data_IF_775085994872
#
_entry.id   IF_775085994872
#
_cell.length_a   1.000
_cell.length_b   1.000
_cell.length_c   1.000
_cell.angle_alpha   90.00
_cell.angle_beta   90.00
_cell.angle_gamma   90.00
#
_symmetry.space_group_name_H-M   'P 1'
#
loop_
_entity.id
_entity.type
_entity.pdbx_description
1 polymer ?
#
# COMPACT_ATOMS: atom_id res chain seq x y z
N UNK A 1 -10.92 24.37 -4.56
CA UNK A 1 -10.98 23.57 -5.16
C UNK A 1 -12.83 23.38 -5.36
N UNK A 2 -12.83 22.61 -6.33
CA UNK A 2 -14.13 22.32 -6.11
C UNK A 2 -14.78 20.16 -6.09
N UNK A 3 -15.74 20.29 -4.78
CA UNK A 3 -15.91 18.78 -4.60
C UNK A 3 -17.84 18.89 -5.13
N UNK A 4 -17.95 17.55 -5.90
CA UNK A 4 -19.00 17.02 -5.67
C UNK A 4 -18.87 16.13 -4.51
N UNK A 5 -20.27 16.18 -3.50
CA UNK A 5 -20.51 14.83 -2.67
C UNK A 5 -21.18 14.02 -3.41
N UNK A 6 -21.52 12.82 -2.46
CA UNK A 6 -22.30 11.57 -3.02
C UNK A 6 -23.66 11.87 -2.97
N UNK A 7 -24.03 13.04 -2.54
CA UNK A 7 -25.68 13.48 -2.93
C UNK A 7 -25.59 13.88 -4.11
N UNK A 8 -24.39 14.70 -4.83
CA UNK A 8 -24.38 15.84 -6.11
C UNK A 8 -24.55 16.69 -5.90
N UNK A 9 -24.23 17.49 -4.68
CA UNK A 9 -23.74 19.03 -4.11
C UNK A 9 -22.61 19.11 -4.54
N UNK A 10 -22.45 20.42 -5.21
CA UNK A 10 -20.96 20.79 -5.37
C UNK A 10 -20.44 21.67 -3.74
N UNK A 11 -19.32 21.01 -3.43
CA UNK A 11 -19.07 21.93 -2.48
C UNK A 11 -17.41 22.49 -2.81
N UNK A 12 -17.56 23.97 -3.50
CA UNK A 12 -16.57 24.95 -3.33
C UNK A 12 -15.44 25.35 -1.88
N UNK A 13 -14.53 25.10 -1.99
CA UNK A 13 -13.31 25.53 -1.11
C UNK A 13 -12.21 26.29 -1.37
N UNK A 14 -11.90 27.03 -0.86
CA UNK A 14 -10.61 27.87 -1.37
C UNK A 14 -8.73 27.14 -0.66
N UNK A 15 -9.48 25.77 -0.24
CA UNK A 15 -7.90 24.89 0.61
C UNK A 15 -8.49 23.13 0.75
N UNK A 16 -7.43 23.06 -0.24
CA UNK A 16 -7.45 21.43 0.32
C UNK A 16 -8.28 21.02 1.59
N UNK A 17 -9.50 20.13 1.85
CA UNK A 17 -9.42 19.58 3.10
C UNK A 17 -8.42 18.70 3.12
N UNK A 18 -7.48 18.81 4.18
CA UNK A 18 -6.75 17.65 4.91
C UNK A 18 -7.94 16.14 5.11
N UNK A 19 -7.35 15.28 4.30
CA UNK A 19 -8.36 13.91 4.77
C UNK A 19 -8.41 13.71 6.04
N UNK A 20 -9.73 13.55 6.66
CA UNK A 20 -9.96 13.02 7.90
C UNK A 20 -9.07 12.15 8.30
N UNK A 21 -8.54 11.84 9.29
CA UNK A 21 -7.49 10.98 9.88
C UNK A 21 -8.59 9.31 10.18
N UNK A 22 -8.43 8.42 8.97
CA UNK A 22 -9.24 7.27 8.84
C UNK A 22 -8.80 5.93 10.21
N UNK A 23 -9.36 6.09 10.89
CA UNK A 23 -8.72 5.30 12.09
C UNK A 23 -9.27 4.00 12.04
N UNK A 24 -8.86 2.75 12.46
CA UNK A 24 -9.77 1.75 12.39
C UNK A 24 -8.68 0.79 13.66
N UNK A 25 -9.55 -0.04 14.32
CA UNK A 25 -9.00 -1.15 15.05
C UNK A 25 -9.49 -2.75 15.13
N UNK A 26 -8.46 -3.29 15.32
CA UNK A 26 -9.04 -4.45 14.89
C UNK A 26 -8.67 -5.61 16.21
N UNK A 27 -8.88 -6.09 16.42
CA UNK A 27 -8.92 -7.84 17.64
C UNK A 27 -8.61 -8.70 16.56
N UNK A 28 -7.00 -9.56 16.90
CA UNK A 28 -6.68 -9.99 16.32
C UNK A 28 -6.10 -11.37 17.37
N UNK A 29 -6.58 -11.82 18.53
CA UNK A 29 -6.23 -12.39 19.71
C UNK A 29 -6.29 -13.82 19.09
N UNK A 30 -5.91 -14.66 19.19
CA UNK A 30 -5.60 -15.81 18.83
C UNK A 30 -5.74 -16.55 17.45
N UNK A 31 -5.53 -15.19 16.57
CA UNK A 31 -5.70 -15.28 14.92
C UNK A 31 -4.22 -15.94 14.30
N UNK A 32 -3.91 -16.57 13.57
CA UNK A 32 -2.75 -17.12 12.47
C UNK A 32 -2.28 -15.83 11.68
N UNK A 33 -1.12 -15.73 11.48
CA UNK A 33 -0.44 -14.88 10.72
C UNK A 33 -0.94 -14.53 9.53
N UNK A 34 -1.34 -15.33 8.83
CA UNK A 34 -1.70 -15.27 7.66
C UNK A 34 -3.50 -14.14 7.49
N UNK A 35 -4.39 -14.71 8.38
CA UNK A 35 -5.36 -13.55 9.12
C UNK A 35 -4.84 -12.27 9.44
N UNK A 36 -3.68 -12.20 10.02
CA UNK A 36 -3.20 -10.82 10.51
C UNK A 36 -2.64 -9.80 9.07
N UNK A 37 -2.04 -11.07 8.65
CA UNK A 37 -1.85 -10.31 6.81
C UNK A 37 -2.70 -9.96 6.46
N UNK A 38 -3.63 -10.48 6.14
CA UNK A 38 -5.15 -10.61 5.20
C UNK A 38 -5.62 -9.21 6.05
N UNK A 39 -5.75 -8.43 7.12
CA UNK A 39 -6.66 -7.83 7.79
C UNK A 39 -5.79 -6.67 7.83
N UNK A 40 -4.39 -6.69 7.36
CA UNK A 40 -3.85 -5.56 7.68
C UNK A 40 -3.24 -4.70 6.31
N UNK A 41 -3.29 -5.90 5.55
CA UNK A 41 -3.51 -5.92 3.68
C UNK A 41 -4.73 -4.53 3.74
N UNK A 42 -6.23 -5.29 3.97
CA UNK A 42 -7.23 -4.47 3.94
C UNK A 42 -7.25 -3.21 4.21
N UNK A 43 -6.49 -3.08 5.39
CA UNK A 43 -6.61 -1.74 6.04
C UNK A 43 -5.51 -0.93 4.98
N UNK A 44 -4.39 -1.34 5.00
CA UNK A 44 -3.75 -0.71 4.09
C UNK A 44 -4.55 0.01 2.73
N UNK A 45 -4.84 -0.98 2.17
CA UNK A 45 -5.29 -0.94 0.97
C UNK A 45 -6.79 0.11 0.84
N UNK A 46 -7.69 -0.34 1.91
CA UNK A 46 -9.06 0.79 2.66
C UNK A 46 -8.67 2.14 2.91
N UNK A 47 -7.27 2.41 2.99
CA UNK A 47 -6.62 4.17 3.09
C UNK A 47 -6.82 4.34 4.56
N UNK A 48 -6.94 3.29 5.59
CA UNK A 48 -6.33 3.48 6.83
C UNK A 48 -5.55 4.28 7.27
N UNK A 49 -5.20 5.70 7.83
CA UNK A 49 -3.61 6.18 8.13
C UNK A 49 -3.68 6.02 9.85
N UNK A 50 -4.48 5.34 10.98
CA UNK A 50 -4.25 4.93 12.00
C UNK A 50 -4.80 3.72 12.25
N UNK A 51 -3.78 2.51 12.64
CA UNK A 51 -4.65 0.95 12.79
C UNK A 51 -3.86 1.07 13.80
N UNK A 52 -4.53 0.45 15.05
CA UNK A 52 -4.59 -0.38 16.27
C UNK A 52 -5.25 -1.40 16.01
N UNK A 53 -3.99 -2.82 16.50
CA UNK A 53 -4.13 -3.96 16.23
C UNK A 53 -3.83 -4.04 18.02
N UNK A 54 -5.09 -5.39 18.25
CA UNK A 54 -4.81 -5.50 19.60
C UNK A 54 -4.81 -6.88 19.30
N UNK A 55 -3.66 -8.01 19.89
CA UNK A 55 -3.40 -9.45 20.16
C UNK A 55 -3.02 -9.99 21.32
N UNK A 56 -2.23 -10.96 21.13
CA UNK A 56 -0.80 -11.82 22.01
C UNK A 56 0.40 -10.93 22.13
N UNK A 57 1.18 -11.36 22.86
CA UNK A 57 2.50 -11.19 22.57
C UNK A 57 3.26 -11.50 21.05
N UNK A 58 2.80 -12.45 20.67
CA UNK A 58 3.54 -13.09 18.89
C UNK A 58 3.24 -11.88 18.06
N UNK A 59 2.06 -11.11 18.35
CA UNK A 59 1.69 -10.00 17.32
C UNK A 59 3.07 -9.23 17.20
N UNK A 60 3.36 -8.66 18.03
CA UNK A 60 4.24 -7.54 17.85
C UNK A 60 5.46 -8.16 16.33
N UNK A 61 5.92 -9.71 16.44
CA UNK A 61 6.98 -9.96 16.15
C UNK A 61 6.39 -9.68 14.61
N UNK A 62 5.38 -10.61 14.10
CA UNK A 62 4.84 -10.73 13.15
C UNK A 62 4.35 -9.31 12.46
N UNK A 63 3.64 -8.69 13.12
CA UNK A 63 3.69 -7.06 12.38
C UNK A 63 4.97 -6.32 11.87
N UNK A 64 5.68 -6.30 12.77
CA UNK A 64 7.20 -6.08 12.33
C UNK A 64 7.83 -6.53 11.05
N UNK A 65 7.18 -7.98 11.22
CA UNK A 65 7.54 -8.96 9.57
C UNK A 65 7.03 -7.80 8.21
N UNK A 66 5.36 -8.09 8.75
CA UNK A 66 4.70 -7.45 7.51
C UNK A 66 4.95 -6.43 7.19
N UNK A 67 5.18 -5.22 8.00
CA UNK A 67 5.65 -4.48 7.81
C UNK A 67 6.10 -3.82 6.90
N UNK A 68 7.62 -4.67 6.69
CA UNK A 68 8.60 -4.66 5.11
C UNK A 68 7.63 -4.64 4.08
N UNK A 69 6.35 -5.31 3.85
CA UNK A 69 5.66 -5.14 2.48
C UNK A 69 4.75 -4.06 2.33
N UNK A 70 5.03 -3.20 3.11
CA UNK A 70 4.01 -1.82 3.09
C UNK A 70 5.02 -0.46 3.07
N UNK A 71 4.81 0.63 2.25
CA UNK A 71 5.54 1.47 2.33
C UNK A 71 4.52 2.55 3.28
N UNK A 72 5.66 3.43 3.68
CA UNK A 72 4.63 4.49 4.53
C UNK A 72 3.95 4.02 6.03
N UNK A 73 4.15 2.59 5.59
CA UNK A 73 3.65 2.08 7.33
C UNK A 73 4.63 2.24 8.40
N UNK A 74 4.40 2.88 9.91
CA UNK A 74 5.74 2.60 10.80
C UNK A 74 5.10 2.80 11.46
N UNK A 75 5.56 2.13 13.00
CA UNK A 75 5.38 1.66 14.13
C UNK A 75 5.44 2.84 14.89
N UNK A 76 4.33 3.35 15.45
CA UNK A 76 4.24 4.97 16.19
C UNK A 76 4.11 4.69 17.83
N UNK A 77 3.52 3.29 18.71
CA UNK A 77 3.57 3.34 19.71
C UNK A 77 3.11 1.40 19.80
N UNK A 78 3.74 0.62 20.59
CA UNK A 78 4.01 -0.31 20.58
C UNK A 78 4.04 -1.15 22.00
N UNK A 79 3.29 -2.29 22.95
CA UNK A 79 3.35 -2.61 24.05
C UNK A 79 3.01 -4.55 24.20
N UNK A 80 2.66 -5.25 24.93
CA UNK A 80 3.11 -6.74 24.91
C UNK A 80 1.66 -6.90 23.86
N UNK A 81 0.32 -6.46 23.98
CA UNK A 81 -0.78 -6.68 23.34
C UNK A 81 -1.53 -5.42 22.24
N UNK A 82 -0.74 -4.38 21.99
CA UNK A 82 -1.33 -3.82 21.45
C UNK A 82 -0.14 -2.90 20.59
N UNK A 83 -0.40 -2.52 19.31
CA UNK A 83 0.52 -2.14 17.98
C UNK A 83 -0.53 -1.27 17.58
N UNK A 84 0.18 0.28 17.14
CA UNK A 84 -0.59 1.32 16.65
C UNK A 84 0.43 1.82 15.27
N UNK A 85 -0.30 1.41 14.26
CA UNK A 85 0.85 2.07 13.06
C UNK A 85 -0.01 3.28 12.42
N UNK A 86 1.07 4.23 11.98
CA UNK A 86 1.01 5.16 11.42
C UNK A 86 0.93 4.90 9.48
N UNK A 87 0.05 5.57 9.23
CA UNK A 87 0.60 6.18 7.56
C UNK A 87 1.00 7.30 7.47
N UNK A 88 2.29 7.41 7.30
CA UNK A 88 3.04 8.41 6.52
C UNK A 88 3.32 9.16 5.19
N UNK A 89 2.43 8.45 4.06
CA UNK A 89 2.35 8.97 2.96
C UNK A 89 1.89 10.40 2.98
N UNK A 90 2.67 11.00 2.28
CA UNK A 90 1.84 12.27 1.25
C UNK A 90 1.59 12.02 0.09
N UNK A 91 0.14 12.19 -0.11
CA UNK A 91 -0.30 12.19 -1.85
C UNK A 91 -0.26 13.22 -2.62
N UNK A 92 0.36 14.73 -1.70
CA UNK A 92 0.87 16.02 -2.43
C UNK A 92 1.65 15.57 -3.32
N UNK A 93 2.61 15.67 -2.49
CA UNK A 93 4.24 15.44 -2.88
C UNK A 93 4.54 13.67 -3.76
N UNK A 94 3.23 12.97 -4.06
CA UNK A 94 3.72 11.81 -4.74
C UNK A 94 3.22 11.78 -6.20
N UNK A 95 4.10 11.17 -7.06
CA UNK A 95 3.70 11.31 -8.75
C UNK A 95 3.90 9.96 -9.07
N UNK A 96 2.70 9.61 -9.53
CA UNK A 96 2.20 8.20 -9.66
C UNK A 96 2.66 7.84 -10.35
N UNK A 97 2.94 8.03 -11.47
CA UNK A 97 4.12 7.70 -12.48
C UNK A 97 5.32 7.19 -12.33
N UNK A 98 5.79 8.01 -11.45
CA UNK A 98 7.26 7.33 -10.37
C UNK A 98 7.03 5.62 -9.76
N UNK A 99 5.94 5.22 -9.19
CA UNK A 99 5.37 4.53 -8.83
C UNK A 99 5.28 3.11 -9.84
N UNK A 100 4.78 3.58 -11.11
CA UNK A 100 4.45 2.73 -12.16
C UNK A 100 5.85 2.93 -12.97
N UNK A 101 6.80 3.54 -12.86
CA UNK A 101 8.03 3.28 -13.44
C UNK A 101 8.65 2.63 -12.61
N UNK A 102 8.71 2.51 -11.42
CA UNK A 102 9.66 1.76 -10.47
C UNK A 102 8.96 0.19 -10.71
N UNK A 103 7.82 0.11 -10.60
CA UNK A 103 7.39 -1.63 -11.18
C UNK A 103 7.91 -2.13 -12.26
N UNK A 104 7.52 -0.96 -13.66
CA UNK A 104 8.01 -1.52 -15.00
C UNK A 104 9.89 -2.17 -15.05
N UNK A 105 10.30 -0.91 -14.01
CA UNK A 105 12.15 -1.38 -13.86
C UNK A 105 12.59 -2.71 -13.51
N UNK A 106 11.92 -2.60 -11.83
CA UNK A 106 11.88 -3.84 -11.31
C UNK A 106 11.42 -5.26 -11.91
N UNK A 107 10.13 -5.37 -12.74
CA UNK A 107 10.16 -6.11 -13.37
C UNK A 107 10.87 -6.73 -14.95
N UNK A 108 11.19 -5.73 -15.55
CA UNK A 108 12.82 -5.52 -15.98
C UNK A 108 13.96 -6.52 -15.93
N UNK A 109 14.17 -6.04 -14.99
CA UNK A 109 15.29 -6.26 -14.32
C UNK A 109 14.89 -7.90 -13.54
N UNK A 110 13.53 -8.09 -12.67
CA UNK A 110 13.31 -9.73 -12.51
C UNK A 110 13.46 -10.39 -13.63
N UNK A 111 12.99 -9.86 -14.90
CA UNK A 111 13.08 -11.17 -16.41
C UNK A 111 14.80 -11.21 -16.41
N UNK A 112 15.22 -10.10 -16.55
CA UNK A 112 16.43 -10.18 -17.61
C UNK A 112 17.06 -11.47 -16.50
N UNK A 113 17.21 -11.36 -15.19
CA UNK A 113 17.82 -12.30 -14.32
C UNK A 113 17.50 -13.92 -14.45
N UNK A 114 16.10 -14.07 -14.88
CA UNK A 114 15.00 -15.57 -15.15
C UNK A 114 15.80 -15.69 -16.23
N UNK A 115 15.71 -14.98 -17.16
CA UNK A 115 16.40 -14.95 -18.85
C UNK A 115 17.62 -15.60 -18.56
N UNK A 116 18.65 -14.93 -17.67
CA UNK A 116 20.03 -14.97 -17.26
C UNK A 116 20.68 -16.74 -16.66
N UNK A 117 19.59 -16.97 -15.69
CA UNK A 117 19.57 -18.37 -14.93
C UNK A 117 18.90 -18.92 -15.87
N UNK A 118 18.32 -18.98 -16.06
CA UNK A 118 17.55 -19.65 -17.46
C UNK A 118 18.34 -20.89 -18.97
N UNK A 119 19.32 -20.05 -19.30
CA UNK A 119 20.51 -20.41 -19.54
C UNK A 119 21.59 -21.26 -18.96
N UNK A 120 21.52 -21.42 -17.60
CA UNK A 120 22.04 -21.88 -16.83
C UNK A 120 21.40 -23.47 -16.57
N UNK A 121 22.30 -25.08 -16.16
CA UNK A 121 21.36 -25.92 -15.97
C UNK A 121 21.10 -25.89 -14.46
N UNK A 122 21.70 -25.18 -13.88
CA UNK A 122 21.58 -24.95 -12.36
C UNK A 122 21.49 -23.56 -11.84
N UNK A 123 19.80 -23.35 -10.88
CA UNK A 123 19.76 -22.14 -10.68
C UNK A 123 20.39 -21.71 -9.06
N UNK A 124 21.02 -21.03 -9.31
CA UNK A 124 21.94 -20.53 -8.03
C UNK A 124 20.76 -20.24 -7.16
N UNK A 125 20.66 -20.59 -5.56
CA UNK A 125 20.10 -20.23 -4.79
C UNK A 125 20.51 -18.62 -4.35
N UNK A 126 21.21 -17.74 -4.62
CA UNK A 126 20.86 -16.46 -4.53
C UNK A 126 21.14 -15.62 -5.26
N UNK A 127 20.31 -15.99 -6.96
CA UNK A 127 19.49 -15.96 -7.57
C UNK A 127 18.41 -15.29 -7.09
N UNK A 128 17.89 -16.82 -6.35
CA UNK A 128 16.15 -17.24 -6.16
C UNK A 128 16.38 -16.00 -5.28
N UNK A 129 16.87 -15.65 -4.37
CA UNK A 129 16.35 -14.68 -3.15
C UNK A 129 16.54 -13.26 -4.12
N UNK A 130 17.28 -12.89 -4.92
CA UNK A 130 17.22 -11.30 -5.75
C UNK A 130 16.21 -11.63 -6.02
N UNK A 131 15.53 -12.79 -7.04
CA UNK A 131 14.61 -12.43 -7.48
C UNK A 131 13.07 -12.01 -6.18
N UNK A 132 13.27 -12.54 -5.11
CA UNK A 132 12.04 -12.79 -4.51
C UNK A 132 12.44 -11.39 -4.15
N UNK A 133 12.94 -10.50 -3.70
CA UNK A 133 13.90 -9.46 -3.36
C UNK A 133 13.25 -8.31 -4.07
N UNK A 134 13.57 -8.46 -5.38
CA UNK A 134 12.38 -7.61 -6.40
C UNK A 134 10.88 -8.04 -6.26
N UNK A 135 10.41 -9.12 -6.09
CA UNK A 135 9.09 -9.46 -6.16
C UNK A 135 8.47 -8.40 -5.70
N UNK A 136 9.37 -8.83 -3.96
CA UNK A 136 8.85 -8.02 -2.48
C UNK A 136 8.73 -6.49 -3.18
N UNK A 137 9.58 -5.64 -3.75
CA UNK A 137 9.85 -4.54 -4.06
C UNK A 137 8.22 -4.29 -5.06
N UNK A 138 8.22 -5.18 -6.18
CA UNK A 138 7.35 -5.01 -7.24
C UNK A 138 6.00 -4.51 -6.30
N UNK A 139 5.46 -5.51 -5.14
CA UNK A 139 4.32 -5.83 -4.79
C UNK A 139 4.87 -4.47 -3.72
N UNK A 140 5.38 -3.94 -2.85
CA UNK A 140 5.21 -2.74 -2.33
C UNK A 140 4.48 -1.29 -2.98
N UNK A 141 5.35 -1.34 -4.23
CA UNK A 141 4.46 0.13 -5.22
C UNK A 141 3.34 -0.63 -5.63
N UNK A 142 2.84 -1.83 -5.74
CA UNK A 142 1.49 -2.50 -6.54
C UNK A 142 0.54 -2.08 -5.48
N UNK A 143 0.63 -2.39 -3.91
CA UNK A 143 -0.08 -2.03 -2.82
C UNK A 143 -0.37 -0.56 -2.94
N UNK A 144 0.84 0.17 -3.05
CA UNK A 144 0.92 1.90 -2.68
C UNK A 144 -0.25 1.81 -3.83
N UNK A 145 -0.15 1.91 -5.25
CA UNK A 145 -1.02 1.99 -6.21
C UNK A 145 -2.73 1.78 -5.96
N UNK A 146 -2.93 0.74 -5.57
CA UNK A 146 -4.08 0.37 -5.11
C UNK A 146 -4.51 1.03 -4.23
N UNK A 147 -3.48 1.43 -2.93
CA UNK A 147 -4.07 1.90 -2.13
C UNK A 147 -4.88 3.68 -2.46
N UNK A 148 -3.66 3.90 -3.58
CA UNK A 148 -3.91 5.58 -3.82
C UNK A 148 -5.61 5.16 -4.96
N UNK A 149 -5.24 4.37 -5.74
CA UNK A 149 -6.38 3.94 -6.51
C UNK A 149 -7.97 3.59 -5.71
N UNK A 150 -7.98 3.31 -4.55
CA UNK A 150 -9.55 3.17 -3.48
C UNK A 150 -9.17 4.14 -2.71
N UNK A 151 -8.32 4.73 -2.27
CA UNK A 151 -8.01 6.41 -1.89
C UNK A 151 -9.14 7.64 -2.98
N UNK A 152 -8.79 7.41 -4.32
CA UNK A 152 -9.30 7.92 -5.30
C UNK A 152 -10.35 7.72 -5.53
N UNK A 153 -11.24 6.04 -5.21
CA UNK A 153 -12.96 6.19 -5.46
C UNK A 153 -13.29 6.46 -4.81
N UNK A 154 -12.96 6.52 -3.09
CA UNK A 154 -14.01 7.02 -2.70
C UNK A 154 -14.04 8.99 -2.07
N UNK A 155 -13.02 9.47 -3.21
CA UNK A 155 -13.11 10.55 -2.92
C UNK A 155 -11.68 11.11 -4.18
N UNK A 156 -12.35 11.81 -5.23
CA UNK A 156 -12.06 12.21 -6.75
C UNK A 156 -10.93 13.16 -6.77
N UNK A 157 -11.24 13.96 -5.52
CA UNK A 157 -10.22 15.15 -5.33
C UNK A 157 -8.30 14.36 -5.64
N UNK A 158 -8.23 12.95 -4.58
CA UNK A 158 -6.96 12.65 -4.53
C UNK A 158 -6.68 12.24 -5.91
N UNK A 159 -7.37 11.87 -6.93
CA UNK A 159 -6.76 11.52 -7.93
C UNK A 159 -6.77 13.03 -9.11
N UNK A 160 -7.70 14.14 -8.70
CA UNK A 160 -7.24 15.19 -9.35
C UNK A 160 -6.10 15.70 -8.61
N UNK A 161 -5.67 15.74 -7.50
CA UNK A 161 -4.29 15.71 -6.98
C UNK A 161 -2.74 15.31 -7.72
N UNK A 162 -3.17 13.99 -7.76
CA UNK A 162 -2.24 13.22 -8.66
C UNK A 162 -2.48 12.98 -9.98
N UNK A 163 -2.88 14.30 -10.98
CA UNK A 163 -3.04 14.69 -12.12
C UNK A 163 -3.85 13.27 -12.90
N UNK A 164 -4.50 12.09 -12.48
CA UNK A 164 -4.97 10.94 -12.57
C UNK A 164 -6.16 11.37 -13.61
N UNK A 165 -6.54 10.77 -14.97
CA UNK A 165 -7.49 10.83 -15.28
C UNK A 165 -8.80 9.80 -14.65
N UNK A 166 -9.71 9.39 -13.93
CA UNK A 166 -10.24 8.81 -13.00
C UNK A 166 -11.07 7.92 -14.25
N UNK A 167 -11.56 8.18 -15.53
CA UNK A 167 -11.99 7.57 -16.18
C UNK A 167 -11.00 6.78 -17.52
N UNK A 168 -10.06 7.36 -17.26
CA UNK A 168 -8.70 6.31 -18.23
C UNK A 168 -8.21 5.33 -16.66
N UNK A 169 -8.07 5.58 -15.50
CA UNK A 169 -8.18 4.42 -14.61
C UNK A 169 -9.00 3.12 -14.78
N UNK A 170 -10.75 3.23 -14.50
CA UNK A 170 -11.47 2.72 -15.04
C UNK A 170 -11.09 1.87 -16.07
N UNK A 171 -10.95 2.01 -17.29
CA UNK A 171 -11.27 1.97 -18.49
C UNK A 171 -9.65 0.81 -18.67
N UNK A 172 -8.91 1.22 -18.30
CA UNK A 172 -6.97 0.54 -18.33
C UNK A 172 -6.66 -0.88 -17.63
N UNK A 173 -8.00 -1.09 -16.53
CA UNK A 173 -7.26 -2.05 -15.29
C UNK A 173 -8.33 -3.14 -15.41
N UNK A 174 -9.55 -2.80 -16.60
CA UNK A 174 -10.27 -4.20 -16.88
C UNK A 174 -10.28 -5.01 -17.87
#
# INVERSE_FOLDING_TARGET
>A
FIERNNNGELMVSSKFKAEDEKKIEINLEGKDEEFIKKKLHAAYTKGYNLITLKGDEKLNKIVKGLLNDYLSFEIIDSNNNEITIKDFFDIKEAKFENFVRRIDMNLREMFELIISQSKNKIIKKSSLKEIEEIDRAVNKFYFLCSRIFFKGVDNPTVLNVLKLDGSQLFNNWW
#
